data_IF_167604679553
#
_entry.id   IF_167604679553
#
_cell.length_a   1.000
_cell.length_b   1.000
_cell.length_c   1.000
_cell.angle_alpha   90.00
_cell.angle_beta   90.00
_cell.angle_gamma   90.00
#
_symmetry.space_group_name_H-M   'P 1'
#
loop_
_entity.id
_entity.type
_entity.pdbx_description
1 polymer ?
#
# COMPACT_ATOMS: atom_id res chain seq x y z
N UNK A 1 -15.04 -0.11 4.94
CA UNK A 1 -16.82 -0.69 4.77
C UNK A 1 -17.32 0.20 6.27
N UNK A 2 -17.05 0.31 7.67
CA UNK A 2 -17.99 1.04 8.29
C UNK A 2 -18.41 2.78 7.85
N UNK A 3 -17.32 3.52 7.54
CA UNK A 3 -17.82 4.91 7.11
C UNK A 3 -18.48 4.69 6.17
N UNK A 4 -18.35 3.87 5.15
CA UNK A 4 -19.97 3.60 4.14
C UNK A 4 -20.91 3.19 4.57
N UNK A 5 -20.90 2.04 5.71
CA UNK A 5 -22.23 1.84 6.50
C UNK A 5 -22.64 3.07 7.33
N UNK A 6 -22.19 4.18 7.46
CA UNK A 6 -22.47 4.72 8.75
C UNK A 6 -23.24 5.94 7.05
N UNK A 7 -23.09 6.33 6.27
CA UNK A 7 -23.37 6.65 5.77
C UNK A 7 -24.47 6.47 4.69
N UNK A 8 -24.72 5.10 4.12
CA UNK A 8 -25.63 4.34 3.34
C UNK A 8 -26.30 3.89 4.17
N UNK A 9 -26.07 3.53 5.34
CA UNK A 9 -26.67 2.53 6.59
C UNK A 9 -27.07 1.21 6.13
N UNK A 10 -26.18 0.87 5.05
CA UNK A 10 -25.75 -0.77 4.19
C UNK A 10 -24.53 -1.06 4.60
N UNK A 11 -24.30 -2.51 5.16
CA UNK A 11 -22.75 -3.05 4.52
C UNK A 11 -22.66 -3.42 3.13
N UNK A 12 -21.47 -2.93 2.44
CA UNK A 12 -21.67 -3.03 1.12
C UNK A 12 -19.83 -3.88 0.85
N UNK A 13 -19.83 -4.93 0.45
CA UNK A 13 -17.76 -4.89 0.03
C UNK A 13 -17.45 -4.49 -0.78
N UNK A 14 -18.16 -3.52 -1.73
CA UNK A 14 -17.64 -3.25 -2.83
C UNK A 14 -16.61 -1.95 -2.55
N UNK A 15 -16.73 -1.17 -1.41
CA UNK A 15 -16.14 0.08 -1.24
C UNK A 15 -14.54 -0.78 -0.82
N UNK A 16 -14.29 -2.36 -0.83
CA UNK A 16 -13.18 -2.80 -0.65
C UNK A 16 -12.04 -2.53 -1.64
N UNK A 17 -12.91 -2.12 -3.29
CA UNK A 17 -12.11 -1.95 -4.32
C UNK A 17 -11.35 -0.32 -3.82
N UNK A 18 -11.55 0.42 -2.85
CA UNK A 18 -11.04 1.49 -2.99
C UNK A 18 -10.16 1.61 -1.93
N UNK A 19 -10.44 0.34 -0.88
CA UNK A 19 -9.69 0.30 0.23
C UNK A 19 -8.70 -0.51 0.33
N UNK A 20 -8.53 -1.65 -0.98
CA UNK A 20 -7.45 -2.71 -0.79
C UNK A 20 -6.05 -1.47 -1.23
N UNK A 21 -5.68 -1.04 -2.37
CA UNK A 21 -4.82 -0.27 -2.35
C UNK A 21 -4.04 0.32 -1.51
N UNK A 22 -4.70 1.55 -0.12
CA UNK A 22 -4.14 1.82 0.40
C UNK A 22 -3.42 0.92 2.05
N UNK A 23 -4.63 -0.24 2.18
CA UNK A 23 -4.39 -0.94 3.20
C UNK A 23 -3.32 -1.91 2.44
N UNK A 24 -2.97 -1.94 1.29
CA UNK A 24 -1.57 -3.08 0.98
C UNK A 24 -0.46 -2.05 1.15
N UNK A 25 -0.18 -0.87 0.77
CA UNK A 25 0.37 -0.03 1.28
C UNK A 25 0.44 0.31 2.71
N UNK A 26 -0.36 0.78 3.34
CA UNK A 26 -0.08 0.72 4.87
C UNK A 26 0.55 -0.56 5.46
N UNK A 27 -0.01 -2.01 4.64
CA UNK A 27 0.94 -3.04 5.87
C UNK A 27 2.33 -3.25 4.90
N UNK A 28 2.80 -2.55 4.01
CA UNK A 28 4.27 -2.63 3.54
C UNK A 28 4.72 -1.65 4.61
N UNK A 29 4.21 -0.76 5.04
CA UNK A 29 4.92 -0.15 6.01
C UNK A 29 5.20 -1.23 7.87
N UNK A 30 3.79 -1.83 7.89
CA UNK A 30 4.29 -2.44 9.28
C UNK A 30 4.97 -3.60 8.63
N UNK A 31 5.17 -4.05 7.84
CA UNK A 31 5.69 -5.40 7.32
C UNK A 31 7.27 -4.48 7.29
N UNK A 32 7.88 -3.31 7.03
CA UNK A 32 8.95 -2.95 6.78
C UNK A 32 9.43 -2.55 8.39
N UNK A 33 8.03 -2.13 9.18
CA UNK A 33 9.25 -2.62 10.53
C UNK A 33 9.55 -3.72 11.53
N UNK A 34 8.69 -4.57 11.26
CA UNK A 34 8.62 -5.93 11.46
C UNK A 34 9.98 -6.45 10.85
N UNK A 35 9.85 -6.35 9.87
CA UNK A 35 11.50 -6.83 9.16
C UNK A 35 12.43 -5.92 9.76
N UNK A 36 12.65 -4.52 10.09
CA UNK A 36 13.54 -3.95 10.62
C UNK A 36 14.26 -4.35 12.35
N UNK A 37 13.09 -4.71 12.74
CA UNK A 37 13.13 -4.85 14.54
C UNK A 37 12.78 -6.46 14.43
N UNK A 38 13.25 -7.20 12.99
CA UNK A 38 13.34 -8.82 13.57
C UNK A 38 14.13 -9.84 14.21
N UNK A 39 15.40 -8.83 14.38
CA UNK A 39 16.49 -9.35 15.86
C UNK A 39 16.02 -9.33 16.65
N UNK A 40 16.04 -8.09 17.31
CA UNK A 40 15.19 -7.43 18.71
C UNK A 40 13.47 -8.13 19.18
N UNK A 41 13.07 -8.26 18.62
CA UNK A 41 11.75 -8.42 18.59
C UNK A 41 11.74 -10.45 19.05
N UNK A 42 12.57 -11.42 18.26
CA UNK A 42 13.57 -12.65 18.43
C UNK A 42 14.01 -12.30 19.58
N UNK A 43 14.82 -11.83 20.20
CA UNK A 43 15.47 -11.58 21.58
C UNK A 43 13.80 -11.32 22.36
N UNK A 44 13.28 -10.61 22.53
CA UNK A 44 12.06 -10.35 23.14
C UNK A 44 11.01 -11.25 23.45
N UNK A 45 10.82 -12.58 22.35
CA UNK A 45 10.25 -13.48 22.25
C UNK A 45 8.75 -13.08 21.58
N UNK A 46 8.89 -12.08 20.57
CA UNK A 46 8.07 -11.32 20.05
C UNK A 46 7.75 -12.20 18.46
N UNK A 47 6.71 -13.02 18.11
CA UNK A 47 6.70 -13.29 16.55
C UNK A 47 5.88 -12.52 15.84
N UNK A 48 6.50 -12.48 14.92
CA UNK A 48 5.96 -11.37 13.98
C UNK A 48 6.49 -12.22 12.37
N UNK A 49 5.26 -12.18 11.60
CA UNK A 49 5.37 -12.66 9.86
C UNK A 49 6.81 -12.66 9.70
N UNK A 50 7.67 -11.09 9.39
CA UNK A 50 9.00 -11.31 8.79
C UNK A 50 9.81 -12.24 9.68
N UNK A 51 9.55 -12.57 11.29
CA UNK A 51 10.47 -14.03 11.52
C UNK A 51 9.70 -15.17 11.10
N UNK A 52 8.81 -15.35 10.94
CA UNK A 52 8.58 -16.40 10.27
C UNK A 52 8.70 -16.92 9.20
N UNK A 53 8.55 -15.91 8.33
CA UNK A 53 8.83 -15.93 7.02
C UNK A 53 10.28 -16.21 6.49
N UNK A 54 11.24 -15.90 7.19
CA UNK A 54 12.87 -15.28 6.99
C UNK A 54 13.02 -13.93 6.12
N UNK A 55 14.30 -13.69 6.06
CA UNK A 55 14.55 -12.39 5.25
C UNK A 55 14.35 -12.45 3.97
N UNK A 56 14.51 -13.58 2.75
CA UNK A 56 13.80 -13.78 1.79
C UNK A 56 12.80 -13.54 1.11
N UNK A 57 11.83 -14.07 1.92
CA UNK A 57 10.53 -14.14 1.77
C UNK A 57 10.01 -12.78 2.12
N UNK A 58 10.41 -12.30 3.39
CA UNK A 58 10.07 -10.81 3.58
C UNK A 58 10.55 -10.17 2.76
N UNK A 59 11.02 -10.10 1.61
CA UNK A 59 12.02 -9.49 0.93
C UNK A 59 10.67 -9.21 -0.59
N UNK A 60 10.42 -10.24 -0.68
CA UNK A 60 9.42 -10.87 -1.70
C UNK A 60 8.16 -10.20 -0.78
N UNK A 61 7.32 -10.51 0.51
CA UNK A 61 6.46 -9.88 0.31
C UNK A 61 6.40 -8.42 0.53
N UNK A 62 7.38 -7.95 1.28
CA UNK A 62 7.06 -6.48 0.92
C UNK A 62 7.55 -5.85 -0.37
N UNK A 63 8.22 -6.26 -1.01
CA UNK A 63 7.81 -5.79 -2.59
C UNK A 63 6.70 -5.99 -3.18
N UNK A 64 5.95 -7.30 -3.06
CA UNK A 64 4.71 -7.60 -3.16
C UNK A 64 3.57 -6.42 -2.55
N UNK A 65 3.52 -6.32 -2.06
CA UNK A 65 2.93 -4.87 -0.74
C UNK A 65 3.32 -3.54 -1.70
N UNK A 66 4.37 -3.66 -1.80
CA UNK A 66 4.72 -2.28 -2.17
C UNK A 66 4.65 -1.77 -4.24
N UNK A 67 4.53 -3.51 -4.79
CA UNK A 67 3.96 -2.98 -6.01
C UNK A 67 3.07 -3.46 -6.50
N UNK A 68 1.94 -3.97 -5.62
CA UNK A 68 0.87 -4.25 -6.14
C UNK A 68 -0.15 -3.38 -6.10
N UNK A 69 -0.50 -2.32 -5.29
CA UNK A 69 -1.00 -1.19 -5.56
C UNK A 69 -1.20 -0.49 -6.80
N UNK A 70 0.29 -0.76 -7.36
CA UNK A 70 0.70 0.17 -8.76
C UNK A 70 -0.41 -0.49 -9.68
N UNK A 71 -0.22 -1.83 -9.53
CA UNK A 71 -0.99 -2.80 -10.59
C UNK A 71 -2.57 -2.44 -10.25
N UNK A 72 -2.85 -2.23 -9.36
CA UNK A 72 -3.91 -2.18 -9.15
C UNK A 72 -4.43 -0.63 -10.22
N UNK A 73 -3.67 0.73 -9.70
CA UNK A 73 -3.64 1.72 -10.19
C UNK A 73 -4.32 1.70 -11.35
N UNK A 74 -3.03 0.96 -11.94
CA UNK A 74 -2.90 0.79 -13.60
C UNK A 74 -3.82 0.06 -14.79
N UNK A 75 -4.46 -0.95 -13.40
CA UNK A 75 -6.08 -1.90 -14.11
C UNK A 75 -7.20 -0.63 -13.75
N UNK A 76 -7.30 0.27 -12.85
CA UNK A 76 -8.08 1.33 -12.91
C UNK A 76 -8.29 2.69 -13.71
N UNK A 77 -6.94 2.70 -13.94
CA UNK A 77 -7.13 3.62 -14.77
C UNK A 77 -7.21 3.49 -16.10
N UNK A 78 -6.95 2.22 -16.94
CA UNK A 78 -7.81 1.77 -17.85
C UNK A 78 -9.21 1.42 -18.37
N UNK A 79 -10.03 1.44 -17.29
CA UNK A 79 -10.87 0.42 -16.78
C UNK A 79 -11.92 1.18 -16.72
N UNK A 80 -11.62 2.38 -15.58
CA UNK A 80 -12.19 3.07 -15.53
C UNK A 80 -12.38 4.64 -15.35
N UNK A 81 -11.06 5.47 -15.08
CA UNK A 81 -10.67 6.91 -15.30
C UNK A 81 -9.13 6.80 -15.21
N UNK A 82 -8.57 7.54 -16.37
CA UNK A 82 -7.34 8.23 -16.61
C UNK A 82 -6.56 8.87 -15.09
N UNK A 83 -7.54 9.40 -14.49
CA UNK A 83 -7.35 10.38 -13.45
C UNK A 83 -6.76 9.41 -12.49
N UNK A 84 -6.79 8.18 -12.33
CA UNK A 84 -6.58 7.04 -11.39
C UNK A 84 -5.45 6.40 -11.59
N UNK A 85 -4.54 7.27 -12.41
CA UNK A 85 -3.12 6.89 -13.04
C UNK A 85 -1.84 7.63 -12.13
N UNK A 86 -2.84 8.94 -11.24
CA UNK A 86 -2.01 9.98 -10.54
C UNK A 86 -1.29 8.91 -9.15
N UNK A 87 -1.34 8.18 -8.59
CA UNK A 87 -1.00 7.52 -7.88
C UNK A 87 0.56 6.70 -8.18
N UNK A 88 0.29 6.88 -9.75
CA UNK A 88 1.83 5.93 -10.16
C UNK A 88 2.87 6.64 -10.59
N UNK A 89 2.43 8.37 -10.45
CA UNK A 89 3.54 9.23 -10.04
C UNK A 89 4.76 9.21 -9.12
N UNK A 90 4.29 8.42 -7.98
CA UNK A 90 4.99 8.11 -7.02
C UNK A 90 5.77 6.62 -6.79
N UNK A 91 6.03 6.27 -8.59
CA UNK A 91 6.85 5.08 -8.81
C UNK A 91 7.91 5.15 -8.29
N UNK A 92 8.73 5.97 -8.79
CA UNK A 92 10.32 5.63 -8.77
C UNK A 92 10.40 5.87 -7.28
N UNK A 93 9.84 6.63 -6.33
CA UNK A 93 10.26 6.10 -4.72
C UNK A 93 10.00 4.79 -4.78
N UNK A 94 8.83 3.91 -5.29
CA UNK A 94 8.75 2.84 -5.00
C UNK A 94 10.13 2.31 -5.11
N UNK A 95 10.30 1.95 -6.41
CA UNK A 95 11.84 1.75 -6.93
C UNK A 95 13.04 2.00 -5.66
N UNK A 96 12.98 2.96 -5.39
CA UNK A 96 13.87 3.65 -4.60
C UNK A 96 13.97 2.80 -2.59
N UNK A 97 12.77 2.63 -2.49
CA UNK A 97 12.57 2.02 -1.47
C UNK A 97 13.03 0.36 -1.47
N UNK A 98 12.39 -0.24 -2.72
CA UNK A 98 12.45 -1.41 -2.87
C UNK A 98 14.71 -1.82 -2.74
N UNK A 99 15.05 -0.74 -3.16
CA UNK A 99 16.87 -0.98 -3.90
C UNK A 99 16.89 -0.92 -1.95
N UNK A 100 16.12 -0.31 -1.40
CA UNK A 100 17.01 0.08 -0.04
C UNK A 100 16.55 -0.94 0.86
N UNK A 101 15.41 -1.67 0.76
CA UNK A 101 15.24 -3.24 1.31
C UNK A 101 16.47 -4.07 0.58
N UNK A 102 16.20 -4.15 -0.54
CA UNK A 102 17.41 -5.27 -0.99
C UNK A 102 18.68 -5.15 -0.63
N UNK A 103 19.16 -3.81 -0.36
CA UNK A 103 20.30 -3.44 0.52
C UNK A 103 20.52 -3.60 2.34
N UNK A 104 19.34 -3.90 2.28
CA UNK A 104 19.08 -4.23 4.02
C UNK A 104 18.79 -2.88 4.34
N UNK A 105 19.04 -1.54 4.43
CA UNK A 105 19.07 -0.76 5.03
C UNK A 105 17.89 -0.49 5.42
N UNK A 106 17.56 -0.61 6.48
CA UNK A 106 16.13 -0.55 7.59
C UNK A 106 15.96 0.62 8.16
N UNK A 107 16.70 1.23 8.84
CA UNK A 107 17.21 2.01 9.57
C UNK A 107 15.70 3.61 9.38
N UNK A 108 15.43 3.65 8.16
CA UNK A 108 14.75 4.51 7.56
C UNK A 108 13.79 4.02 6.79
N UNK A 109 13.85 2.76 6.44
CA UNK A 109 13.10 2.57 5.40
C UNK A 109 11.34 2.37 5.59
N UNK A 110 10.65 2.11 6.93
CA UNK A 110 9.79 2.60 7.64
C UNK A 110 8.56 3.90 7.02
N UNK A 111 9.76 4.55 7.60
CA UNK A 111 9.66 6.14 7.64
C UNK A 111 9.15 6.81 5.96
N UNK A 112 9.74 6.13 5.40
CA UNK A 112 9.84 6.63 3.63
C UNK A 112 8.60 5.53 3.08
N UNK A 113 8.71 4.20 3.71
CA UNK A 113 7.61 3.92 3.18
C UNK A 113 5.75 4.22 3.32
N UNK A 114 5.54 4.83 4.70
CA UNK A 114 4.98 5.76 5.15
C UNK A 114 4.66 7.26 4.36
N UNK A 115 5.73 7.85 4.07
CA UNK A 115 6.14 8.68 3.53
C UNK A 115 5.12 8.61 1.96
N UNK A 116 5.36 7.38 1.40
CA UNK A 116 4.78 7.18 -0.29
C UNK A 116 3.61 6.72 0.43
N UNK A 117 3.54 6.17 0.82
CA UNK A 117 1.42 5.55 1.21
C UNK A 117 1.07 7.12 1.32
N UNK A 118 1.59 7.89 2.44
CA UNK A 118 0.72 9.62 2.03
C UNK A 118 0.83 10.13 0.69
N UNK A 119 1.87 10.32 0.06
CA UNK A 119 1.54 10.89 -1.70
C UNK A 119 0.81 9.93 -2.22
N UNK A 120 1.07 8.58 -1.99
CA UNK A 120 0.28 7.74 -2.83
C UNK A 120 -1.32 8.16 -2.63
N UNK A 121 -1.69 8.11 -1.16
CA UNK A 121 -3.35 8.31 -0.39
C UNK A 121 -3.50 9.79 -1.38
N UNK A 122 -2.87 10.90 -1.42
CA UNK A 122 -2.82 11.96 -1.66
C UNK A 122 -3.83 12.23 -3.32
N UNK A 123 -2.48 12.03 -4.12
CA UNK A 123 -2.48 11.29 -5.25
C UNK A 123 -3.73 10.63 -5.78
N UNK A 124 -4.21 9.81 -4.83
CA UNK A 124 -5.18 8.81 -4.99
C UNK A 124 -6.51 9.88 -4.84
N UNK A 125 -7.26 10.42 -3.82
CA UNK A 125 -8.01 11.36 -3.65
C UNK A 125 -7.95 12.38 -4.67
N UNK A 126 -7.01 13.35 -5.36
CA UNK A 126 -6.98 13.78 -6.40
C UNK A 126 -8.10 12.96 -7.74
N UNK A 127 -7.27 11.98 -8.01
CA UNK A 127 -7.32 10.79 -8.83
C UNK A 127 -9.15 10.61 -9.13
N UNK A 128 -9.90 10.52 -7.38
CA UNK A 128 -10.54 10.04 -7.40
C UNK A 128 -11.62 11.26 -7.66
N UNK A 129 -11.60 12.66 -7.29
CA UNK A 129 -12.34 13.74 -7.53
C UNK A 129 -12.21 14.40 -8.89
N UNK A 130 -11.29 14.02 -9.44
CA UNK A 130 -10.56 14.37 -11.20
C UNK A 130 -11.46 13.64 -11.69
N UNK A 131 -12.23 12.47 -11.62
CA UNK A 131 -12.37 11.41 -12.24
C UNK A 131 -14.39 11.83 -12.65
N UNK A 132 -14.71 11.68 -14.13
CA UNK A 132 -15.68 12.07 -14.71
C UNK A 132 -16.68 11.08 -13.99
N UNK A 133 -18.03 12.14 -13.68
CA UNK A 133 -18.80 11.40 -13.16
C UNK A 133 -19.76 10.10 -13.81
N UNK A 134 -19.77 8.91 -13.32
CA UNK A 134 -20.20 7.74 -13.63
C UNK A 134 -19.14 7.12 -14.21
N UNK A 135 -17.85 7.86 -14.41
CA UNK A 135 -16.89 6.48 -14.80
C UNK A 135 -16.28 6.09 -13.62
N UNK A 136 -16.22 6.31 -12.40
CA UNK A 136 -15.89 5.31 -10.95
C UNK A 136 -16.49 4.14 -11.03
N UNK A 137 -16.05 2.86 -10.40
CA UNK A 137 -16.74 2.10 -10.34
C UNK A 137 -18.39 1.87 -9.65
N UNK A 138 -18.90 1.79 -10.10
CA UNK A 138 -20.46 1.92 -9.20
C UNK A 138 -20.80 1.28 -8.02
N UNK A 139 -21.34 2.43 -7.13
CA UNK A 139 -22.12 1.63 -6.26
C UNK A 139 -23.75 0.64 -6.43
#
# INVERSE_FOLDING_TARGET
MFAYAVQVGSLAIFPLVYAIPLALSTEAILHSNNTRDMESDREAGIVTLAILIGPTLSYILYNTLLFLPYLIFTILATHCSISLALPLLTSPMAFSLERQFRSQAFNKLPQRTAKLNLLLGLFYVFGIILAPAGSLPRL
#
